data_IF_615007427906
#
_entry.id   IF_615007427906
#
_cell.length_a   1.000
_cell.length_b   1.000
_cell.length_c   1.000
_cell.angle_alpha   90.00
_cell.angle_beta   90.00
_cell.angle_gamma   90.00
#
_symmetry.space_group_name_H-M   'P 1'
#
loop_
_entity.id
_entity.type
_entity.pdbx_description
1 polymer ?
#
# COMPACT_ATOMS: atom_id res chain seq x y z
N UNK A 1 18.27 -1.92 9.98
CA UNK A 1 17.83 -2.58 9.65
C UNK A 1 17.82 -3.10 7.90
N UNK A 2 17.79 -4.29 8.00
CA UNK A 2 17.53 -5.23 6.43
C UNK A 2 16.37 -4.27 5.15
N UNK A 3 16.91 -3.83 4.58
CA UNK A 3 15.69 -3.73 2.94
C UNK A 3 15.45 -4.39 2.28
N UNK A 4 13.74 -4.64 1.91
CA UNK A 4 13.24 -5.76 1.32
C UNK A 4 12.63 -5.01 0.11
N UNK A 5 13.16 -4.90 -1.20
CA UNK A 5 12.82 -4.35 -2.22
C UNK A 5 11.84 -5.31 -3.27
N UNK A 6 10.13 -4.77 -3.69
CA UNK A 6 9.63 -5.57 -4.39
C UNK A 6 8.84 -4.88 -5.44
N UNK A 7 8.93 -5.37 -6.47
CA UNK A 7 8.13 -4.53 -7.64
C UNK A 7 6.93 -5.58 -8.83
N UNK A 8 6.46 -4.70 -9.25
CA UNK A 8 5.29 -5.19 -10.34
C UNK A 8 5.03 -4.09 -11.71
N UNK A 9 4.56 -4.38 -12.58
CA UNK A 9 4.14 -4.00 -13.48
C UNK A 9 2.29 -4.15 -13.61
N UNK A 10 1.95 -2.98 -13.77
CA UNK A 10 -0.11 -3.25 -13.80
C UNK A 10 -0.44 -2.67 -15.52
N UNK A 11 -0.77 -3.30 -15.96
CA UNK A 11 -0.97 -2.99 -17.38
C UNK A 11 -2.50 -2.21 -16.95
N UNK A 12 -2.70 -0.39 -16.50
CA UNK A 12 -2.86 0.15 -16.12
C UNK A 12 -2.22 1.48 -16.43
N UNK A 13 -2.98 2.31 -16.88
CA UNK A 13 -2.30 4.08 -16.30
C UNK A 13 -2.65 4.48 -15.23
N UNK A 14 -1.76 5.49 -15.04
CA UNK A 14 -1.13 5.93 -13.54
C UNK A 14 -2.12 6.68 -12.43
N UNK A 15 -3.41 6.90 -12.97
CA UNK A 15 -3.95 7.60 -12.42
C UNK A 15 -4.90 6.45 -12.26
N UNK A 16 -5.16 5.43 -12.85
CA UNK A 16 -5.92 4.17 -12.45
C UNK A 16 -5.60 3.42 -11.27
N UNK A 17 -4.09 3.28 -11.21
CA UNK A 17 -3.62 2.19 -10.38
C UNK A 17 -3.17 3.49 -9.17
N UNK A 18 -3.19 4.55 -9.03
CA UNK A 18 -2.86 5.39 -7.92
C UNK A 18 -4.59 5.22 -7.09
N UNK A 19 -5.63 5.22 -7.46
CA UNK A 19 -6.72 5.64 -7.26
C UNK A 19 -7.06 3.89 -6.49
N UNK A 20 -6.83 3.22 -7.23
CA UNK A 20 -7.05 1.57 -6.56
C UNK A 20 -5.62 1.35 -5.93
N UNK A 21 -4.91 2.10 -5.70
CA UNK A 21 -3.69 1.78 -4.30
C UNK A 21 -4.16 2.69 -3.31
N UNK A 22 -5.04 3.56 -3.61
CA UNK A 22 -4.73 4.89 -2.04
C UNK A 22 -6.42 4.91 -1.76
N UNK A 23 -7.70 4.37 -2.61
CA UNK A 23 -9.09 4.41 -2.16
C UNK A 23 -9.31 3.60 -1.28
N UNK A 24 -10.09 3.70 -0.04
CA UNK A 24 -10.66 3.00 0.30
C UNK A 24 -11.47 1.79 0.15
N UNK A 25 -12.43 1.95 -0.57
CA UNK A 25 -13.19 0.73 -1.50
C UNK A 25 -12.87 0.01 -2.29
N UNK A 26 -11.40 0.48 -2.69
CA UNK A 26 -10.11 -0.53 -3.66
C UNK A 26 -9.45 -1.15 -3.02
N UNK A 27 -8.69 -0.75 -1.83
CA UNK A 27 -8.27 -1.39 -0.54
C UNK A 27 -8.63 -2.99 -0.26
N UNK A 28 -10.17 -2.87 0.52
CA UNK A 28 -10.13 -3.76 0.76
C UNK A 28 -10.50 -4.64 -0.17
N UNK A 29 -10.55 -4.79 -1.27
CA UNK A 29 -10.89 -5.74 -2.50
C UNK A 29 -9.38 -6.20 -2.57
N UNK A 30 -8.10 -5.63 -2.48
CA UNK A 30 -6.53 -6.17 -2.88
C UNK A 30 -6.15 -6.13 -1.95
N UNK A 31 -6.14 -5.99 -0.76
CA UNK A 31 -5.06 -5.67 0.24
C UNK A 31 -5.20 -7.05 0.96
N UNK A 32 -5.45 -8.43 0.65
CA UNK A 32 -5.08 -9.54 1.31
C UNK A 32 -3.64 -10.32 1.01
N UNK A 33 -3.22 -10.74 1.89
CA UNK A 33 -2.29 -11.58 2.24
C UNK A 33 -1.98 -13.03 1.08
N UNK A 34 -2.88 -13.21 1.45
CA UNK A 34 -3.64 -15.09 0.55
C UNK A 34 -4.97 -15.18 0.29
N UNK A 35 -5.59 -15.83 -0.08
CA UNK A 35 -7.02 -16.56 -0.44
C UNK A 35 -7.66 -17.00 1.10
N UNK A 36 -7.00 -16.77 2.36
CA UNK A 36 -7.58 -17.29 3.50
C UNK A 36 -7.68 -15.59 3.94
N UNK A 37 -7.07 -15.11 3.45
CA UNK A 37 -7.23 -13.58 4.52
C UNK A 37 -8.18 -12.82 4.04
N UNK A 38 -8.95 -11.70 4.54
CA UNK A 38 -9.12 -10.68 3.79
C UNK A 38 -9.17 -9.23 4.74
N UNK A 39 -9.61 -8.24 4.02
CA UNK A 39 -9.54 -6.92 4.27
C UNK A 39 -10.91 -6.34 4.92
N UNK A 40 -11.41 -6.33 5.76
CA UNK A 40 -13.10 -5.92 6.22
C UNK A 40 -12.76 -4.65 6.03
N UNK A 41 -12.10 -3.80 5.85
CA UNK A 41 -12.31 -2.46 6.81
C UNK A 41 -10.81 -1.67 6.38
N UNK A 42 -10.80 -0.62 5.41
CA UNK A 42 -9.67 0.34 5.24
C UNK A 42 -10.09 2.01 5.28
N UNK A 43 -9.33 2.65 5.90
CA UNK A 43 -9.52 4.05 6.65
C UNK A 43 -8.40 4.73 5.69
N UNK A 44 -7.86 5.42 4.95
CA UNK A 44 -6.71 6.20 4.35
C UNK A 44 -6.60 7.84 4.24
N UNK A 45 -6.69 8.62 5.03
CA UNK A 45 -5.97 9.92 5.19
C UNK A 45 -4.90 10.00 4.62
N UNK A 46 -4.85 10.37 3.02
CA UNK A 46 -3.58 10.20 1.75
C UNK A 46 -2.92 11.92 2.18
N UNK A 47 -2.50 12.24 2.71
CA UNK A 47 -1.99 13.31 2.86
C UNK A 47 -0.45 13.44 3.98
N UNK A 48 0.31 14.24 4.29
CA UNK A 48 1.83 14.07 4.72
C UNK A 48 1.09 14.08 6.09
N UNK A 49 1.54 13.17 6.92
CA UNK A 49 1.09 13.55 8.86
C UNK A 49 -0.08 12.75 8.82
N UNK A 50 -1.05 12.23 7.43
CA UNK A 50 -2.17 11.38 7.60
C UNK A 50 -1.91 10.05 7.90
N UNK A 51 -2.89 9.37 8.46
CA UNK A 51 -3.27 7.83 9.18
C UNK A 51 -3.73 7.20 8.46
N UNK A 52 -3.30 5.82 7.98
CA UNK A 52 -3.92 5.28 7.40
C UNK A 52 -4.19 3.46 8.38
N UNK A 53 -5.32 3.53 8.04
CA UNK A 53 -5.53 1.57 8.87
C UNK A 53 -6.47 0.91 8.15
N UNK A 54 -5.55 -0.16 7.33
CA UNK A 54 -6.45 -1.36 6.95
C UNK A 54 -6.33 -2.69 7.57
N UNK A 55 -8.07 -2.92 8.52
CA UNK A 55 -7.91 -4.13 9.34
C UNK A 55 -7.86 -5.57 8.44
N UNK A 56 -6.49 -6.51 8.21
CA UNK A 56 -6.71 -7.95 7.93
C UNK A 56 -7.33 -8.63 8.60
N UNK A 57 -8.08 -9.56 8.48
CA UNK A 57 -8.13 -10.72 9.57
C UNK A 57 -8.16 -12.29 8.68
N UNK A 58 -7.94 -12.87 9.18
CA UNK A 58 -8.53 -14.52 8.38
C UNK A 58 -9.43 -14.70 8.87
N UNK A 59 -9.86 -15.45 7.66
CA UNK A 59 -11.95 -15.49 7.07
C UNK A 59 -12.59 -16.84 8.24
N UNK A 60 -11.49 -17.59 8.54
CA UNK A 60 -11.98 -18.78 9.75
C UNK A 60 -12.68 -17.77 11.11
N UNK A 61 -11.64 -16.72 11.07
CA UNK A 61 -12.33 -15.22 12.46
C UNK A 61 -11.01 -16.08 13.41
N UNK A 62 -10.08 -16.80 12.98
CA UNK A 62 -8.63 -17.24 13.93
C UNK A 62 -7.87 -16.08 14.55
N UNK A 63 -7.95 -14.91 13.49
CA UNK A 63 -6.65 -14.10 13.80
C UNK A 63 -7.13 -12.82 12.67
N UNK A 64 -6.39 -11.64 13.35
CA UNK A 64 -6.92 -10.41 12.60
C UNK A 64 -6.02 -9.28 13.69
N UNK A 65 -5.18 -8.02 12.71
CA UNK A 65 -4.75 -7.34 13.48
C UNK A 65 -4.62 -6.07 12.36
N UNK A 66 -4.91 -4.69 12.45
CA UNK A 66 -4.94 -3.43 12.18
C UNK A 66 -3.00 -3.45 11.29
N UNK A 67 -3.45 -3.24 10.01
CA UNK A 67 -1.74 -2.82 9.76
C UNK A 67 -2.20 -1.42 9.55
N UNK A 68 -0.86 -0.42 10.27
CA UNK A 68 -1.29 1.13 10.00
C UNK A 68 -0.04 1.67 9.91
N UNK A 69 -0.15 2.80 9.53
CA UNK A 69 0.87 4.21 9.61
C UNK A 69 0.46 5.36 9.24
N UNK A 70 1.56 6.19 9.46
CA UNK A 70 1.80 7.47 9.10
C UNK A 70 2.32 7.85 7.82
N UNK A 71 1.69 8.50 6.86
CA UNK A 71 2.28 9.21 5.72
C UNK A 71 3.70 10.07 5.92
N UNK A 72 4.39 10.02 5.52
CA UNK A 72 6.41 10.90 5.87
C UNK A 72 5.80 12.24 4.51
N UNK A 73 5.58 11.54 3.71
CA UNK A 73 5.67 12.36 2.22
C UNK A 73 4.74 11.50 1.00
N UNK A 74 3.81 12.59 0.60
CA UNK A 74 2.99 12.11 -0.54
C UNK A 74 3.05 13.32 -1.95
N UNK A 75 3.39 12.32 -2.71
CA UNK A 75 3.42 13.14 -4.50
C UNK A 75 2.64 12.53 -5.26
N UNK A 76 1.27 12.81 -5.29
CA UNK A 76 0.36 12.09 -6.11
C UNK A 76 0.83 11.30 -7.65
N UNK A 77 0.39 10.39 -7.56
CA UNK A 77 0.89 9.92 -8.87
C UNK A 77 2.47 9.51 -9.18
N UNK A 78 3.06 9.51 -7.52
CA UNK A 78 4.78 9.70 -7.69
C UNK A 78 5.29 8.66 -6.67
N UNK A 79 5.16 9.14 -5.42
CA UNK A 79 5.69 8.87 -4.07
C UNK A 79 4.92 8.75 -3.33
N UNK A 80 4.56 6.96 -2.31
CA UNK A 80 4.14 7.55 -1.30
C UNK A 80 5.43 7.29 -0.08
N UNK A 81 5.38 7.78 0.87
CA UNK A 81 6.63 7.33 2.16
C UNK A 81 5.72 7.20 3.58
N UNK A 82 6.19 6.30 4.20
CA UNK A 82 5.41 6.29 5.20
C UNK A 82 6.09 5.45 6.57
N UNK A 83 5.98 5.73 7.80
CA UNK A 83 6.66 4.88 9.05
C UNK A 83 5.03 3.90 9.44
N UNK A 84 5.39 2.78 9.67
CA UNK A 84 4.62 1.90 9.95
C UNK A 84 4.22 1.81 11.55
N UNK A 85 3.33 1.26 12.22
CA UNK A 85 2.99 1.47 13.83
C UNK A 85 4.31 0.81 14.75
N UNK A 86 5.15 -0.04 14.43
CA UNK A 86 6.29 -0.53 14.95
C UNK A 86 7.70 0.37 14.60
N UNK A 87 7.24 1.17 13.84
CA UNK A 87 8.64 2.06 13.78
C UNK A 87 9.61 1.93 11.88
N UNK A 88 9.08 0.75 11.21
CA UNK A 88 9.68 0.34 10.06
C UNK A 88 9.27 1.35 9.24
N UNK A 89 10.19 2.30 7.98
CA UNK A 89 9.69 2.74 7.13
C UNK A 89 9.44 1.97 5.88
N UNK A 90 8.49 2.50 4.91
CA UNK A 90 8.61 2.31 3.19
C UNK A 90 8.23 3.33 2.52
N UNK A 91 8.88 3.31 1.11
CA UNK A 91 8.47 4.16 0.32
C UNK A 91 8.32 3.45 -0.97
N UNK A 92 6.83 3.37 -1.74
CA UNK A 92 6.61 3.38 -2.91
C UNK A 92 6.73 4.47 -4.14
N UNK A 93 7.02 3.81 -5.37
CA UNK A 93 7.36 4.78 -5.89
C UNK A 93 6.61 4.25 -7.35
N UNK A 94 5.78 5.16 -7.99
CA UNK A 94 4.64 4.77 -9.42
C UNK A 94 5.69 5.46 -10.73
N UNK A 95 5.52 4.09 -11.48
CA UNK A 95 6.10 5.33 -13.09
C UNK A 95 5.33 4.67 -14.08
N UNK A 96 4.76 5.83 -14.91
CA UNK A 96 3.91 5.47 -16.25
C UNK A 96 4.97 5.04 -17.38
N UNK A 97 4.42 3.76 -18.37
CA UNK A 97 5.25 3.84 -19.50
C UNK A 97 4.94 4.78 -20.32
N UNK A 98 5.99 5.11 -21.27
CA UNK A 98 5.54 6.25 -22.31
C UNK A 98 4.36 5.98 -23.10
N UNK A 99 4.17 5.01 -23.50
CA UNK A 99 2.78 4.84 -23.77
C UNK A 99 1.59 4.74 -23.26
N UNK A 100 1.72 5.16 -21.34
CA UNK A 100 0.53 5.52 -20.58
C UNK A 100 -0.35 4.35 -20.70
N UNK A 101 0.18 2.82 -20.63
CA UNK A 101 -0.91 2.14 -20.84
C UNK A 101 -0.05 0.78 -19.55
N UNK A 102 0.58 1.18 -19.22
CA UNK A 102 1.39 0.30 -17.89
C UNK A 102 2.13 1.29 -17.17
N UNK A 103 1.81 0.96 -15.73
CA UNK A 103 2.46 1.55 -14.62
C UNK A 103 3.23 0.34 -13.51
N UNK A 104 4.61 1.06 -13.18
CA UNK A 104 5.54 -0.18 -12.49
C UNK A 104 5.42 0.80 -11.25
N UNK A 105 5.17 -0.10 -10.56
CA UNK A 105 5.61 0.40 -8.70
C UNK A 105 6.64 -0.48 -8.22
N UNK A 106 7.40 0.08 -7.49
CA UNK A 106 8.17 0.31 -6.50
C UNK A 106 8.15 -0.07 -4.86
N UNK A 107 8.21 -0.75 -4.18
CA UNK A 107 8.06 -0.93 -2.96
C UNK A 107 9.21 -1.34 -1.94
N UNK A 108 9.83 -0.16 -1.46
CA UNK A 108 11.17 -0.48 -0.56
C UNK A 108 10.88 -0.06 1.26
N UNK A 109 10.92 -1.58 1.68
CA UNK A 109 10.46 -1.49 3.76
C UNK A 109 11.58 -1.88 4.27
N UNK A 110 11.99 -1.66 5.47
CA UNK A 110 12.36 -2.35 6.23
C UNK A 110 12.19 -3.31 6.84
N UNK A 111 12.89 -4.12 6.78
CA UNK A 111 12.47 -5.95 6.96
C UNK A 111 12.50 -6.11 8.58
N UNK A 112 11.42 -6.47 9.32
CA UNK A 112 11.31 -7.33 10.61
C UNK A 112 12.93 -8.28 10.90
N UNK A 113 13.03 -7.17 12.21
CA UNK A 113 14.62 -8.54 12.76
C UNK A 113 14.22 -9.74 12.99
#
# INVERSE_FOLDING_TARGET
MEKITVETSVKAPLEKVWNFWTAPDHIVKWNNASDDWHTPKADNDLRPGGKFSSRMEAKDGSMGFDFWGIYNEVKPHELITYTMGDGRKASLHFTQSAEGTETKIVETFDAEE
#
